data_IF_141060592165
#
_entry.id   IF_141060592165
#
_cell.length_a   1.000
_cell.length_b   1.000
_cell.length_c   1.000
_cell.angle_alpha   90.00
_cell.angle_beta   90.00
_cell.angle_gamma   90.00
#
_symmetry.space_group_name_H-M   'P 1'
#
loop_
_entity.id
_entity.type
_entity.pdbx_description
1 polymer ?
#
# COMPACT_ATOMS: atom_id res chain seq x y z
N UNK A 1 13.70 16.36 29.17
CA UNK A 1 13.55 16.57 27.63
C UNK A 1 13.10 17.76 27.39
N UNK A 2 14.48 18.66 26.39
CA UNK A 2 13.97 19.71 26.09
C UNK A 2 11.93 19.97 25.69
N UNK A 3 11.33 20.79 25.65
CA UNK A 3 9.82 21.27 25.30
C UNK A 3 9.72 19.88 23.71
N UNK A 4 10.43 21.08 22.79
CA UNK A 4 10.80 20.64 21.86
C UNK A 4 10.90 19.23 21.38
N UNK A 5 11.53 18.44 21.85
CA UNK A 5 11.88 16.95 21.97
C UNK A 5 10.99 16.27 21.84
N UNK A 6 10.46 16.38 23.15
CA UNK A 6 9.24 15.67 23.85
C UNK A 6 7.76 16.39 22.72
N UNK A 7 7.44 17.12 22.26
CA UNK A 7 6.18 17.69 20.96
C UNK A 7 6.87 16.80 19.98
N UNK A 8 8.12 16.73 19.44
CA UNK A 8 8.38 16.07 18.41
C UNK A 8 8.18 14.60 18.14
N UNK A 9 8.48 13.82 19.04
CA UNK A 9 8.51 12.42 19.82
C UNK A 9 6.76 12.42 19.64
N UNK A 10 6.11 12.90 20.76
CA UNK A 10 4.73 13.44 20.77
C UNK A 10 4.21 12.59 19.11
N UNK A 11 4.45 13.77 18.47
CA UNK A 11 3.97 14.15 17.02
C UNK A 11 4.21 12.53 15.74
N UNK A 12 5.63 11.79 16.14
CA UNK A 12 5.67 11.30 15.39
C UNK A 12 5.30 9.82 15.59
N UNK A 13 5.12 9.41 17.29
CA UNK A 13 4.86 8.39 17.62
C UNK A 13 2.93 8.89 17.81
N UNK A 14 2.03 9.52 17.42
CA UNK A 14 0.76 9.85 17.51
C UNK A 14 0.45 8.47 16.71
N UNK A 15 -0.53 7.92 17.32
CA UNK A 15 -1.42 6.81 16.58
C UNK A 15 -2.49 7.56 15.47
N UNK A 16 -1.82 7.14 14.50
CA UNK A 16 -2.77 7.70 12.99
C UNK A 16 -4.12 6.97 13.15
N UNK A 17 -5.38 8.12 13.60
CA UNK A 17 -6.32 8.18 14.26
C UNK A 17 -6.92 8.22 12.43
N UNK A 18 -7.96 7.76 12.00
CA UNK A 18 -7.50 7.32 10.40
C UNK A 18 -9.69 6.77 10.70
N UNK A 19 -10.13 8.05 10.49
CA UNK A 19 -11.74 7.73 10.16
C UNK A 19 -11.37 7.83 7.78
N UNK A 20 -10.46 7.49 7.02
CA UNK A 20 -10.36 7.47 5.55
C UNK A 20 -11.84 6.75 5.36
N UNK A 21 -12.31 7.86 4.81
CA UNK A 21 -13.20 7.33 3.82
C UNK A 21 -13.27 6.83 2.22
N UNK A 22 -12.65 5.32 2.54
CA UNK A 22 -11.97 4.89 1.47
C UNK A 22 -13.50 4.53 0.21
N UNK A 23 -12.98 4.46 -0.50
CA UNK A 23 -13.39 3.67 -2.26
C UNK A 23 -14.11 2.56 -1.53
N UNK A 24 -15.50 2.47 -1.58
CA UNK A 24 -16.36 1.23 -1.39
C UNK A 24 -15.60 0.20 -2.98
N UNK A 25 -15.54 -1.13 -2.28
CA UNK A 25 -15.89 -1.62 -3.63
C UNK A 25 -17.32 -2.05 -3.30
N UNK A 26 -17.57 -1.62 -5.05
CA UNK A 26 -19.07 -2.33 -5.21
C UNK A 26 -19.40 -3.51 -5.98
N UNK A 27 -19.65 -4.49 -5.37
CA UNK A 27 -19.52 -6.12 -6.39
C UNK A 27 -20.68 -6.50 -6.53
N UNK A 28 -21.49 -6.45 -7.80
CA UNK A 28 -22.70 -6.50 -8.43
C UNK A 28 -23.07 -7.71 -8.47
N UNK A 29 -22.49 -8.76 -7.99
CA UNK A 29 -23.08 -10.41 -7.59
C UNK A 29 -22.00 -11.53 -7.81
N UNK A 30 -22.00 -12.37 -7.87
CA UNK A 30 -21.00 -13.76 -7.70
C UNK A 30 -20.49 -13.91 -8.93
N UNK A 31 -19.46 -14.10 -8.43
CA UNK A 31 -17.64 -13.92 -9.39
C UNK A 31 -18.00 -12.65 -10.60
N UNK A 32 -18.58 -11.74 -9.79
CA UNK A 32 -18.33 -10.21 -10.37
C UNK A 32 -16.82 -9.71 -9.85
N UNK A 33 -16.60 -9.91 -8.83
CA UNK A 33 -15.02 -9.46 -8.84
C UNK A 33 -14.44 -10.64 -7.71
N UNK A 34 -13.04 -10.93 -8.46
CA UNK A 34 -12.21 -12.01 -7.70
C UNK A 34 -10.78 -11.75 -7.55
N UNK A 35 -10.71 -11.38 -6.19
CA UNK A 35 -8.94 -10.98 -5.90
C UNK A 35 -8.11 -12.26 -5.68
N UNK A 36 -7.13 -12.17 -6.44
CA UNK A 36 -5.78 -13.25 -6.24
C UNK A 36 -4.47 -12.53 -6.10
N UNK A 37 -4.12 -13.39 -4.72
CA UNK A 37 -2.91 -13.52 -4.31
C UNK A 37 -2.05 -13.94 -3.95
N UNK A 38 -0.29 -14.10 -3.97
CA UNK A 38 0.84 -15.01 -4.20
C UNK A 38 1.10 -15.29 -2.70
N UNK A 39 1.48 -16.31 -2.13
CA UNK A 39 2.18 -16.18 -1.17
C UNK A 39 3.08 -17.03 -1.34
N UNK A 40 4.15 -15.87 -0.91
CA UNK A 40 5.63 -17.44 -1.42
C UNK A 40 5.98 -17.72 -0.11
N UNK A 41 6.25 -19.18 -0.52
CA UNK A 41 7.07 -20.33 0.73
C UNK A 41 8.19 -20.87 0.32
N UNK A 42 9.31 -19.65 -0.56
CA UNK A 42 10.76 -20.01 -0.98
C UNK A 42 11.46 -20.64 -0.08
N UNK A 43 11.31 -20.73 1.06
CA UNK A 43 12.44 -21.18 2.15
C UNK A 43 12.07 -22.63 2.09
N UNK A 44 10.65 -22.66 2.26
CA UNK A 44 10.22 -24.37 2.57
C UNK A 44 10.25 -25.16 1.72
N UNK A 45 10.59 -24.78 0.40
CA UNK A 45 10.54 -25.66 -0.93
C UNK A 45 11.43 -27.16 -0.81
N UNK A 46 12.34 -27.42 0.08
CA UNK A 46 12.99 -28.72 0.26
C UNK A 46 11.74 -29.64 1.32
N UNK A 47 11.42 -29.15 1.92
CA UNK A 47 10.43 -29.82 2.94
C UNK A 47 9.37 -30.09 1.86
N UNK A 48 8.71 -29.03 1.33
CA UNK A 48 7.48 -28.69 0.79
C UNK A 48 7.21 -29.46 -0.98
N UNK A 49 8.15 -30.59 -1.37
CA UNK A 49 8.52 -31.31 -2.28
C UNK A 49 8.69 -30.22 -3.76
N UNK A 50 9.05 -29.20 -3.71
CA UNK A 50 9.87 -28.07 -4.34
C UNK A 50 8.69 -27.10 -4.61
N UNK A 51 7.01 -26.91 -3.95
CA UNK A 51 6.55 -25.59 -4.27
C UNK A 51 6.93 -24.77 -3.14
N UNK A 52 7.12 -23.39 -4.17
CA UNK A 52 8.21 -22.34 -3.48
C UNK A 52 6.76 -21.20 -3.33
N UNK A 53 5.24 -21.43 -4.39
CA UNK A 53 4.06 -20.22 -4.03
C UNK A 53 3.04 -20.98 -3.76
N UNK A 54 1.91 -20.32 -3.15
CA UNK A 54 0.24 -20.59 -3.23
C UNK A 54 -0.39 -19.56 -3.80
N UNK A 55 -1.03 -19.82 -4.84
CA UNK A 55 -1.63 -18.80 -5.71
C UNK A 55 -3.31 -18.46 -5.20
N UNK A 56 -3.45 -17.91 -4.04
CA UNK A 56 -5.18 -17.68 -3.45
C UNK A 56 -5.85 -17.25 -4.37
N UNK A 57 -7.49 -17.40 -4.69
CA UNK A 57 -7.72 -16.54 -5.22
C UNK A 57 -9.09 -16.87 -4.71
N UNK A 58 -9.89 -15.35 -4.42
CA UNK A 58 -10.59 -15.10 -3.12
C UNK A 58 -11.98 -14.85 -4.37
N UNK A 59 -13.59 -15.30 -4.22
CA UNK A 59 -14.69 -14.29 -4.95
C UNK A 59 -14.84 -13.66 -3.61
N UNK A 60 -14.93 -12.22 -4.06
CA UNK A 60 -15.01 -11.10 -3.29
C UNK A 60 -16.60 -11.41 -2.59
N UNK A 61 -17.60 -11.49 -3.55
CA UNK A 61 -18.87 -11.81 -3.20
C UNK A 61 -19.39 -12.71 -2.23
N UNK A 62 -18.81 -14.22 -2.20
CA UNK A 62 -19.19 -15.25 -1.88
C UNK A 62 -18.16 -15.79 -0.97
N UNK A 63 -17.14 -14.99 -0.54
CA UNK A 63 -15.90 -15.50 0.38
C UNK A 63 -15.40 -17.20 -0.17
N UNK A 64 -15.39 -17.60 -1.31
CA UNK A 64 -15.20 -19.20 -1.12
C UNK A 64 -13.69 -18.69 -2.24
N UNK A 65 -12.63 -19.64 -1.62
CA UNK A 65 -11.20 -19.79 -1.71
C UNK A 65 -10.79 -20.72 -2.59
N UNK A 66 -10.00 -20.60 -3.69
CA UNK A 66 -9.27 -21.57 -3.99
C UNK A 66 -7.65 -21.01 -4.00
N UNK A 67 -7.05 -22.44 -3.60
CA UNK A 67 -5.76 -22.53 -3.01
C UNK A 67 -4.96 -23.35 -4.23
N UNK A 68 -4.07 -23.10 -5.02
CA UNK A 68 -3.57 -24.07 -6.16
C UNK A 68 -1.61 -23.60 -5.22
N UNK A 69 -0.96 -24.80 -4.97
CA UNK A 69 0.62 -24.86 -5.06
C UNK A 69 1.38 -24.63 -6.41
N UNK A 70 1.98 -23.85 -6.53
CA UNK A 70 3.20 -23.56 -7.74
C UNK A 70 4.46 -23.37 -6.91
N UNK A 71 4.81 -24.42 -8.10
CA UNK A 71 6.70 -24.65 -8.23
C UNK A 71 7.07 -23.34 -8.70
N UNK A 72 6.44 -22.60 -9.21
CA UNK A 72 7.70 -21.35 -9.89
C UNK A 72 6.12 -20.15 -10.56
N UNK A 73 6.45 -19.13 -10.02
CA UNK A 73 5.62 -18.22 -10.88
C UNK A 73 5.21 -18.03 -12.38
N UNK A 74 5.88 -18.30 -13.09
CA UNK A 74 5.90 -18.11 -14.71
C UNK A 74 5.26 -18.98 -15.13
N UNK A 75 4.85 -20.67 -14.56
CA UNK A 75 3.93 -21.60 -15.00
C UNK A 75 2.76 -21.07 -15.78
N UNK A 76 3.30 -21.65 -17.30
CA UNK A 76 1.89 -21.12 -18.65
C UNK A 76 1.73 -22.59 -17.68
N UNK A 77 -0.17 -22.22 -17.31
CA UNK A 77 -0.86 -22.80 -17.27
C UNK A 77 -1.77 -23.60 -18.86
N UNK A 78 -0.87 -24.65 -18.98
CA UNK A 78 -1.58 -25.45 -20.48
C UNK A 78 -2.91 -25.28 -19.46
N UNK A 79 -4.07 -24.36 -19.91
CA UNK A 79 -5.16 -24.91 -20.14
C UNK A 79 -5.66 -26.28 -20.07
N UNK A 80 -5.80 -26.66 -19.51
CA UNK A 80 -7.08 -28.20 -19.15
C UNK A 80 -8.22 -27.52 -18.54
N UNK A 81 -8.60 -26.00 -18.69
CA UNK A 81 -9.85 -25.97 -18.92
C UNK A 81 -10.65 -27.02 -19.53
N UNK A 82 -11.05 -27.78 -19.24
CA UNK A 82 -12.22 -28.78 -20.11
C UNK A 82 -13.02 -27.76 -21.28
N UNK A 83 -12.71 -27.93 -22.24
CA UNK A 83 -13.63 -26.81 -22.70
C UNK A 83 -15.14 -27.22 -23.28
N UNK A 84 -16.01 -27.00 -22.39
CA UNK A 84 -17.13 -27.59 -22.64
C UNK A 84 -18.03 -27.44 -20.85
N UNK A 85 -17.65 -26.06 -20.57
CA UNK A 85 -18.91 -25.69 -19.51
C UNK A 85 -20.14 -25.00 -20.39
N UNK A 86 -19.78 -23.76 -21.25
CA UNK A 86 -20.37 -22.81 -21.53
C UNK A 86 -19.78 -22.57 -23.44
N UNK A 87 -20.83 -22.54 -24.42
CA UNK A 87 -20.90 -22.11 -25.87
C UNK A 87 -21.19 -21.10 -26.27
N UNK A 88 -20.51 -20.12 -27.37
CA UNK A 88 -21.22 -18.76 -27.58
C UNK A 88 -22.20 -19.00 -28.23
N UNK A 89 -23.68 -19.21 -27.52
CA UNK A 89 -24.86 -18.97 -27.52
C UNK A 89 -25.78 -19.66 -26.85
N UNK A 90 -25.49 -20.56 -25.64
CA UNK A 90 -25.97 -20.92 -24.50
C UNK A 90 -26.83 -20.37 -24.04
N UNK A 91 -27.78 -20.60 -23.56
CA UNK A 91 -28.98 -19.92 -22.93
C UNK A 91 -28.72 -20.37 -21.57
N UNK A 92 -28.19 -19.76 -20.87
CA UNK A 92 -28.19 -20.00 -19.04
C UNK A 92 -29.14 -19.35 -18.29
N UNK A 93 -29.73 -20.28 -17.43
CA UNK A 93 -31.16 -19.46 -16.13
C UNK A 93 -30.19 -19.06 -14.92
N UNK A 94 -31.05 -17.97 -14.95
CA UNK A 94 -30.44 -17.25 -13.49
C UNK A 94 -30.84 -17.98 -12.27
N UNK A 95 -31.45 -18.52 -11.72
CA UNK A 95 -32.68 -18.64 -11.07
C UNK A 95 -32.62 -18.59 -9.12
N UNK A 96 -32.61 -17.15 -9.36
CA UNK A 96 -32.17 -16.69 -7.63
C UNK A 96 -32.62 -14.72 -7.77
N UNK A 97 -32.56 -14.22 -8.14
CA UNK A 97 -33.29 -13.02 -8.12
C UNK A 97 -34.35 -12.32 -9.15
N UNK A 98 -35.17 -11.97 -8.75
CA UNK A 98 -36.50 -11.48 -9.19
C UNK A 98 -37.06 -10.03 -9.41
N UNK A 99 -35.91 -8.99 -8.88
CA UNK A 99 -36.39 -7.42 -8.80
C UNK A 99 -34.90 -6.59 -10.11
N UNK A 100 -35.97 -5.79 -10.54
CA UNK A 100 -35.30 -4.79 -11.16
C UNK A 100 -34.56 -3.45 -9.77
N UNK A 101 -33.16 -3.98 -9.80
CA UNK A 101 -32.50 -2.28 -8.79
C UNK A 101 -32.10 -1.57 -9.95
N UNK A 102 -32.49 0.03 -9.57
CA UNK A 102 -32.38 1.18 -9.96
C UNK A 102 -30.90 1.63 -9.07
N UNK A 103 -29.96 1.56 -10.20
CA UNK A 103 -28.41 2.07 -9.78
C UNK A 103 -28.44 3.87 -9.37
N UNK A 104 -28.49 4.28 -8.98
CA UNK A 104 -28.25 5.78 -8.78
C UNK A 104 -26.80 5.99 -8.27
N UNK A 105 -25.30 5.48 -8.98
CA UNK A 105 -23.75 5.67 -8.21
C UNK A 105 -23.38 6.30 -8.48
N UNK A 106 -23.10 7.76 -7.79
CA UNK A 106 -22.20 8.76 -7.99
C UNK A 106 -20.95 8.05 -7.24
N UNK A 107 -20.29 7.64 -7.98
CA UNK A 107 -18.43 7.81 -8.14
C UNK A 107 -17.88 8.82 -7.21
N UNK A 108 -17.60 8.33 -5.63
CA UNK A 108 -17.24 9.43 -5.18
C UNK A 108 -15.50 8.85 -5.22
N UNK A 109 -14.57 10.06 -5.56
CA UNK A 109 -13.31 10.08 -6.05
C UNK A 109 -12.49 10.69 -5.49
N UNK A 110 -12.15 10.45 -3.93
CA UNK A 110 -11.78 10.81 -3.14
C UNK A 110 -10.27 12.09 -3.69
N UNK A 111 -10.13 13.11 -3.32
CA UNK A 111 -8.99 13.84 -3.71
C UNK A 111 -7.96 14.25 -3.06
N UNK A 112 -6.86 13.57 -4.07
CA UNK A 112 -5.35 13.59 -3.92
C UNK A 112 -4.76 14.51 -4.31
N UNK A 113 -3.67 15.05 -3.66
CA UNK A 113 -2.92 15.94 -3.64
C UNK A 113 -1.42 15.60 -4.50
N UNK A 114 -0.53 16.58 -4.90
CA UNK A 114 0.38 16.66 -5.06
C UNK A 114 1.48 17.30 -4.30
N UNK A 115 2.35 16.79 -3.64
CA UNK A 115 3.11 17.64 -2.71
C UNK A 115 4.53 18.15 -3.65
N UNK A 116 4.98 19.49 -3.21
CA UNK A 116 6.67 19.79 -3.43
C UNK A 116 6.89 19.46 -2.38
N UNK A 117 8.34 20.08 -2.46
CA UNK A 117 9.52 20.06 -1.58
C UNK A 117 9.66 21.70 -1.28
N UNK A 118 9.92 22.11 -0.37
CA UNK A 118 10.91 23.05 -0.34
C UNK A 118 11.34 24.62 -1.26
N UNK A 119 11.97 23.88 -2.18
CA UNK A 119 12.31 24.34 -3.58
C UNK A 119 11.45 24.82 -4.59
N UNK A 120 9.92 24.15 -4.54
CA UNK A 120 8.99 24.01 -5.47
C UNK A 120 8.96 22.94 -6.35
N UNK A 121 10.02 21.94 -6.23
CA UNK A 121 10.14 20.47 -6.93
C UNK A 121 9.36 19.55 -6.59
N UNK A 122 8.36 18.91 -7.61
CA UNK A 122 6.85 18.29 -7.15
C UNK A 122 7.85 16.70 -6.71
N UNK A 123 7.30 16.57 -5.67
CA UNK A 123 7.52 15.22 -4.70
C UNK A 123 6.34 14.19 -5.44
N UNK A 124 7.73 12.92 -5.81
CA UNK A 124 6.95 11.75 -6.81
C UNK A 124 5.92 11.00 -5.83
N UNK A 125 4.81 11.33 -6.16
CA UNK A 125 3.50 10.00 -5.83
C UNK A 125 2.22 11.55 -5.15
N UNK A 126 0.74 10.85 -5.05
CA UNK A 126 0.07 11.84 -4.62
C UNK A 126 -0.59 10.85 -3.44
N UNK A 127 -1.25 11.89 -2.40
CA UNK A 127 -1.62 11.16 -1.27
C UNK A 127 -2.61 12.17 -0.99
N UNK A 128 -3.67 11.37 -0.16
CA UNK A 128 -4.77 11.22 0.32
C UNK A 128 -4.71 12.84 1.17
N UNK A 129 -5.61 13.79 1.39
CA UNK A 129 -5.58 14.91 2.24
C UNK A 129 -5.29 15.20 3.64
N UNK A 130 -6.12 13.99 4.13
CA UNK A 130 -6.01 13.15 4.97
C UNK A 130 -4.59 12.29 5.91
N UNK A 131 -3.72 12.10 4.32
CA UNK A 131 -2.54 11.34 5.48
C UNK A 131 -1.79 12.18 5.60
N UNK A 132 -1.46 13.57 5.31
CA UNK A 132 0.19 14.67 5.91
C UNK A 132 -0.80 15.07 7.25
N UNK A 133 0.22 14.79 7.76
CA UNK A 133 0.36 15.61 9.22
C UNK A 133 0.74 17.05 9.75
N UNK A 134 -0.03 18.05 10.30
CA UNK A 134 0.66 19.18 10.57
C UNK A 134 1.75 18.94 11.42
N UNK A 135 2.84 19.21 11.79
CA UNK A 135 3.82 19.72 12.32
C UNK A 135 3.62 20.76 13.30
N UNK A 136 3.96 21.12 14.28
CA UNK A 136 4.14 21.87 15.18
C UNK A 136 5.69 23.16 14.69
N UNK A 137 6.87 21.93 14.35
CA UNK A 137 7.75 22.89 14.29
C UNK A 137 8.84 22.55 13.03
N UNK A 138 8.38 23.68 12.10
CA UNK A 138 8.52 23.33 10.78
C UNK A 138 10.23 24.14 10.11
N UNK A 139 10.88 24.07 11.57
CA UNK A 139 12.23 24.17 11.24
C UNK A 139 13.02 23.43 12.18
N UNK A 140 12.86 22.04 12.90
CA UNK A 140 12.84 21.22 13.28
C UNK A 140 12.82 19.94 12.63
N UNK A 141 14.22 19.16 12.21
CA UNK A 141 14.54 18.02 11.04
C UNK A 141 15.31 16.86 11.67
N UNK A 142 14.66 15.54 11.71
CA UNK A 142 14.94 14.96 12.20
C UNK A 142 16.06 14.21 11.55
N UNK A 143 17.34 14.02 12.15
CA UNK A 143 18.65 13.18 11.56
C UNK A 143 18.46 11.65 11.79
N UNK A 144 18.58 11.14 10.41
CA UNK A 144 19.27 9.79 10.44
C UNK A 144 20.49 9.07 11.13
N UNK A 145 21.61 9.84 10.48
CA UNK A 145 23.11 9.61 11.17
C UNK A 145 23.90 10.62 11.17
N UNK A 146 24.59 10.53 12.13
CA UNK A 146 25.62 11.92 12.13
C UNK A 146 27.35 10.86 11.01
N UNK A 147 27.09 11.66 9.91
CA UNK A 147 28.27 10.79 8.55
C UNK A 147 29.62 11.50 9.33
N UNK A 148 30.03 12.99 9.07
CA UNK A 148 31.43 12.91 9.43
C UNK A 148 31.50 13.70 11.19
N UNK A 149 32.07 13.78 11.51
CA UNK A 149 32.10 15.48 12.97
C UNK A 149 33.75 15.74 13.12
N UNK A 150 33.78 17.16 12.57
CA UNK A 150 34.56 18.11 12.56
C UNK A 150 34.15 19.11 13.79
N UNK A 151 36.25 19.55 14.17
CA UNK A 151 35.89 20.07 15.86
C UNK A 151 34.49 20.62 15.85
N UNK A 152 33.75 21.58 15.82
CA UNK A 152 32.31 21.83 16.66
C UNK A 152 31.00 21.59 15.63
N UNK A 153 31.24 20.76 14.30
CA UNK A 153 29.98 20.62 13.28
C UNK A 153 29.91 19.21 12.88
N UNK A 154 28.80 18.99 13.00
CA UNK A 154 28.66 17.81 12.39
C UNK A 154 27.95 17.42 10.87
N UNK A 155 28.22 16.82 10.06
CA UNK A 155 27.74 16.39 8.66
C UNK A 155 26.75 15.18 9.10
N UNK A 156 25.34 15.86 8.77
CA UNK A 156 24.07 14.67 9.08
C UNK A 156 23.26 14.65 7.90
N UNK A 157 23.17 12.98 7.92
CA UNK A 157 21.94 12.65 6.80
C UNK A 157 20.97 12.57 7.49
N UNK A 158 20.00 13.76 6.91
CA UNK A 158 18.39 14.01 7.45
C UNK A 158 17.85 12.47 6.84
N UNK A 159 16.76 12.22 8.02
CA UNK A 159 15.86 11.25 8.08
C UNK A 159 14.78 11.37 6.89
N UNK A 160 14.68 10.78 5.80
CA UNK A 160 13.88 10.15 4.40
C UNK A 160 14.54 10.82 3.13
N UNK A 161 15.42 12.06 3.53
CA UNK A 161 16.52 12.15 2.32
C UNK A 161 17.63 11.92 1.69
N UNK A 162 17.59 11.65 0.61
CA UNK A 162 19.00 11.27 0.02
C UNK A 162 20.33 12.29 0.56
N UNK A 163 21.45 11.18 -0.15
CA UNK A 163 22.79 11.86 0.25
C UNK A 163 23.38 13.28 0.25
N UNK A 164 22.65 13.55 -1.20
CA UNK A 164 22.37 15.02 -1.29
C UNK A 164 22.28 16.17 -0.68
N UNK A 165 21.35 15.85 0.46
CA UNK A 165 20.47 16.88 1.35
C UNK A 165 21.84 16.62 2.69
N UNK A 166 23.13 16.01 2.18
CA UNK A 166 23.69 16.01 3.35
C UNK A 166 24.05 17.55 3.84
N UNK A 167 23.88 18.18 5.11
CA UNK A 167 24.64 18.86 5.52
C UNK A 167 25.35 19.72 6.52
N UNK A 168 26.45 20.51 6.80
CA UNK A 168 27.29 20.61 7.93
C UNK A 168 26.04 21.17 9.10
N UNK A 169 25.75 21.08 10.24
CA UNK A 169 25.49 21.88 11.35
C UNK A 169 26.30 22.18 12.34
N UNK A 170 25.87 22.90 13.31
CA UNK A 170 26.44 22.92 14.79
C UNK A 170 26.19 22.74 15.69
N UNK A 171 26.60 21.94 16.90
CA UNK A 171 26.29 20.76 17.27
C UNK A 171 25.70 21.45 18.88
N UNK A 172 25.70 22.81 18.61
CA UNK A 172 24.67 23.40 19.96
C UNK A 172 23.04 23.61 18.98
N UNK A 173 23.02 23.49 17.71
CA UNK A 173 21.90 23.12 17.42
C UNK A 173 21.09 22.03 17.40
N UNK A 174 21.68 20.96 18.02
CA UNK A 174 21.29 19.58 18.81
C UNK A 174 20.54 20.04 19.47
N UNK A 175 18.79 19.75 19.52
CA UNK A 175 18.05 20.10 20.65
C UNK A 175 17.83 18.64 21.20
#
# INVERSE_FOLDING_TARGET
MSKIKEDVVNEIHKPARRNFLWRRVQVRGLNDLIQADLVEMIPYARENSGYRYILVVINVFSKYVWAEAKRCMGTKVKRNIKAGLFKKGDYVRINKYREAFHKESKLYIPTTYLLADQNGQDIEGSCYGEEPQKTLHNDVYLIEKVVRRKRNKLLVKWLGLDKRHNSWIDKTDMV
#
